data_IF_088005240246
#
_entry.id   IF_088005240246
#
_cell.length_a   1.000
_cell.length_b   1.000
_cell.length_c   1.000
_cell.angle_alpha   90.00
_cell.angle_beta   90.00
_cell.angle_gamma   90.00
#
_symmetry.space_group_name_H-M   'P 1'
#
loop_
_entity.id
_entity.type
_entity.pdbx_description
1 polymer ?
#
# COMPACT_ATOMS: atom_id res chain seq x y z
N UNK A 1 -15.40 -16.37 10.26
CA UNK A 1 -13.98 -15.08 10.87
C UNK A 1 -13.67 -14.92 10.01
N UNK A 2 -13.47 -14.61 9.23
CA UNK A 2 -12.34 -14.56 8.21
C UNK A 2 -11.93 -12.76 7.35
N UNK A 3 -13.23 -11.85 8.09
CA UNK A 3 -13.02 -10.26 7.06
C UNK A 3 -12.86 -9.09 8.27
N UNK A 4 -12.27 -9.58 9.48
CA UNK A 4 -12.30 -8.76 10.66
C UNK A 4 -11.13 -7.86 10.45
N UNK A 5 -9.78 -8.64 9.62
CA UNK A 5 -8.55 -8.22 9.59
C UNK A 5 -8.57 -6.95 8.27
N UNK A 6 -9.59 -7.75 7.76
CA UNK A 6 -10.03 -6.39 6.59
C UNK A 6 -10.22 -4.87 6.68
N UNK A 7 -11.35 -4.80 7.28
CA UNK A 7 -11.60 -3.67 8.42
C UNK A 7 -10.97 -2.91 9.08
N UNK A 8 -10.00 -4.06 9.97
CA UNK A 8 -8.50 -3.17 10.17
C UNK A 8 -8.06 -2.65 9.55
N UNK A 9 -7.36 -3.17 8.74
CA UNK A 9 -6.34 -3.08 7.39
C UNK A 9 -7.33 -1.77 6.91
N UNK A 10 -8.17 -1.25 6.56
CA UNK A 10 -8.94 -0.52 5.81
C UNK A 10 -9.16 0.91 6.60
N UNK A 11 -9.37 0.27 8.74
CA UNK A 11 -9.40 1.29 9.35
C UNK A 11 -8.06 1.84 9.09
N UNK A 12 -6.69 1.27 9.15
CA UNK A 12 -5.43 1.41 9.01
C UNK A 12 -4.58 2.22 8.03
N UNK A 13 -5.38 2.14 6.77
CA UNK A 13 -5.10 2.57 5.71
C UNK A 13 -5.93 3.92 5.32
N UNK A 14 -6.44 4.38 6.24
CA UNK A 14 -7.44 5.31 6.08
C UNK A 14 -6.42 6.94 5.89
N UNK A 15 -5.40 6.98 6.88
CA UNK A 15 -4.75 8.32 6.61
C UNK A 15 -4.20 8.16 5.27
N UNK A 16 -3.32 7.02 4.55
CA UNK A 16 -2.80 6.92 2.96
C UNK A 16 -3.86 6.87 2.01
N UNK A 17 -5.12 6.74 2.33
CA UNK A 17 -6.62 6.72 1.60
C UNK A 17 -6.50 8.29 1.34
N UNK A 18 -6.64 8.72 2.36
CA UNK A 18 -7.05 10.42 2.31
C UNK A 18 -6.23 11.13 1.56
N UNK A 19 -4.60 11.07 1.62
CA UNK A 19 -3.69 11.28 1.08
C UNK A 19 -3.70 11.28 -0.44
N UNK A 20 -3.95 10.02 -0.98
CA UNK A 20 -4.23 9.52 -2.30
C UNK A 20 -5.49 10.88 -3.02
N UNK A 21 -4.88 12.13 -4.18
CA UNK A 21 -5.73 12.88 -4.36
C UNK A 21 -6.93 12.38 -5.58
N UNK A 22 -6.91 11.40 -6.05
CA UNK A 22 -7.63 11.06 -6.95
C UNK A 22 -8.64 9.72 -6.22
N UNK A 23 -10.33 9.71 -6.33
CA UNK A 23 -11.10 9.15 -5.66
C UNK A 23 -10.84 7.61 -6.06
N UNK A 24 -10.46 7.32 -7.42
CA UNK A 24 -10.54 5.87 -7.77
C UNK A 24 -8.97 5.12 -6.82
N UNK A 25 -8.26 5.97 -6.75
CA UNK A 25 -7.19 5.59 -6.32
C UNK A 25 -7.03 5.29 -5.21
N UNK A 26 -7.69 5.96 -4.32
CA UNK A 26 -8.43 6.01 -2.95
C UNK A 26 -8.75 4.30 -2.85
N UNK A 27 -10.13 4.18 -3.10
CA UNK A 27 -10.62 2.92 -4.01
C UNK A 27 -9.65 1.69 -3.66
N UNK A 28 -9.04 1.87 -4.62
CA UNK A 28 -8.12 0.59 -5.11
C UNK A 28 -7.38 0.57 -3.85
N UNK A 29 -6.82 1.23 -2.74
CA UNK A 29 -5.86 1.25 -2.09
C UNK A 29 -6.09 0.05 -1.42
N UNK A 30 -7.15 -0.12 -0.63
CA UNK A 30 -7.47 -1.30 0.21
C UNK A 30 -7.28 -2.70 -0.70
N UNK A 31 -7.95 -2.46 -1.52
CA UNK A 31 -8.04 -3.65 -2.52
C UNK A 31 -6.34 -4.34 -2.84
N UNK A 32 -5.63 -3.18 -3.50
CA UNK A 32 -4.03 -3.64 -4.00
C UNK A 32 -3.52 -3.96 -1.98
N UNK A 33 -3.74 -3.50 -1.08
CA UNK A 33 -3.06 -3.87 0.02
C UNK A 33 -3.45 -4.86 0.31
N UNK A 34 -4.47 -4.82 0.77
CA UNK A 34 -5.20 -6.99 1.02
C UNK A 34 -4.62 -7.52 0.44
N UNK A 35 -4.48 -7.93 -0.81
CA UNK A 35 -4.02 -8.21 -1.76
C UNK A 35 -2.52 -8.57 -1.82
N UNK A 36 -1.68 -7.47 -1.56
CA UNK A 36 -0.22 -7.99 -1.95
C UNK A 36 0.13 -8.76 0.39
N UNK A 37 -0.63 -8.36 0.93
CA UNK A 37 -0.36 -9.31 2.17
C UNK A 37 -1.18 -10.24 2.48
N UNK A 38 -2.35 -9.88 2.45
CA UNK A 38 -2.83 -11.71 2.11
C UNK A 38 -2.84 -12.20 1.72
N UNK A 39 -3.68 -13.49 1.90
CA UNK A 39 -3.64 -15.17 1.82
C UNK A 39 -4.02 -15.32 0.45
N UNK A 40 -2.52 -15.55 -0.11
CA UNK A 40 -2.33 -15.99 -1.58
C UNK A 40 -1.11 -15.94 -2.45
N UNK A 41 -0.38 -17.07 -2.97
CA UNK A 41 0.84 -17.95 -3.57
C UNK A 41 1.12 -16.45 -4.67
N UNK A 42 0.57 -15.69 -5.60
CA UNK A 42 1.26 -15.16 -6.21
C UNK A 42 0.83 -13.41 -5.71
N UNK A 43 1.46 -12.31 -5.91
CA UNK A 43 1.16 -10.89 -5.62
C UNK A 43 1.33 -10.29 -6.75
N UNK A 44 1.40 -10.57 -7.72
CA UNK A 44 0.91 -10.23 -9.35
C UNK A 44 -0.64 -9.14 -9.26
N UNK A 45 -0.76 -8.16 -9.98
CA UNK A 45 -2.30 -7.43 -10.15
C UNK A 45 -3.18 -9.16 -11.05
N UNK A 46 -2.58 -9.96 -11.51
CA UNK A 46 -3.50 -10.88 -12.36
C UNK A 46 -4.26 -11.19 -11.58
N UNK A 47 -2.78 -12.14 -10.84
CA UNK A 47 -3.77 -13.03 -9.60
C UNK A 47 -4.73 -12.28 -8.57
N UNK A 48 -4.11 -10.88 -7.84
CA UNK A 48 -4.65 -10.74 -7.07
C UNK A 48 -6.28 -10.33 -7.39
N UNK A 49 -6.06 -9.68 -8.87
CA UNK A 49 -8.03 -9.40 -8.96
C UNK A 49 -8.67 -10.90 -9.60
N UNK A 50 -8.19 -11.77 -9.77
CA UNK A 50 -8.86 -13.16 -9.80
C UNK A 50 -9.56 -13.71 -8.49
N UNK A 51 -8.70 -13.55 -7.20
CA UNK A 51 -9.51 -13.98 -5.89
C UNK A 51 -11.10 -13.30 -5.36
N UNK A 52 -11.10 -12.00 -6.12
CA UNK A 52 -11.67 -11.25 -5.38
C UNK A 52 -12.46 -10.61 -6.94
N UNK A 53 -14.09 -11.05 -6.95
CA UNK A 53 -15.00 -10.55 -7.74
C UNK A 53 -15.74 -9.34 -7.83
N UNK A 54 -14.76 -8.54 -6.70
CA UNK A 54 -15.56 -7.11 -6.55
C UNK A 54 -14.21 -6.01 -7.13
N UNK A 55 -13.00 -6.72 -7.15
CA UNK A 55 -11.82 -5.86 -7.58
C UNK A 55 -11.49 -6.20 -9.23
N UNK A 56 -11.62 -5.53 -10.01
CA UNK A 56 -11.63 -5.51 -11.44
C UNK A 56 -10.22 -5.17 -11.88
N UNK A 57 -9.12 -6.50 -12.66
CA UNK A 57 -7.89 -6.40 -12.71
C UNK A 57 -7.81 -4.67 -13.41
N UNK A 58 -8.34 -4.31 -14.36
CA UNK A 58 -8.03 -2.54 -14.93
C UNK A 58 -7.96 -1.96 -13.93
N UNK A 59 -8.85 -1.91 -13.04
CA UNK A 59 -8.77 -1.00 -11.82
C UNK A 59 -7.20 -1.33 -11.23
N UNK A 60 -7.11 -2.33 -10.60
CA UNK A 60 -6.23 -2.25 -9.69
C UNK A 60 -4.73 -2.33 -10.86
N UNK A 61 -4.83 -2.37 -12.00
CA UNK A 61 -3.50 -2.42 -12.42
C UNK A 61 -3.02 -0.91 -13.18
N UNK A 62 -4.18 -0.03 -13.57
CA UNK A 62 -4.21 1.52 -13.17
C UNK A 62 -3.87 1.99 -12.18
N UNK A 63 -4.46 1.34 -10.67
CA UNK A 63 -3.77 2.18 -9.47
C UNK A 63 -2.35 1.62 -9.32
N UNK A 64 -1.59 0.33 -9.58
CA UNK A 64 -0.53 0.38 -9.89
C UNK A 64 0.68 1.05 -10.71
N UNK A 65 0.01 1.19 -11.99
CA UNK A 65 1.05 1.55 -13.25
C UNK A 65 0.49 2.62 -14.15
N UNK A 66 -0.06 3.17 -12.92
CA UNK A 66 -0.74 4.81 -14.24
C UNK A 66 -0.11 6.02 -13.54
N UNK A 67 0.17 6.93 -14.12
CA UNK A 67 0.26 8.30 -13.60
C UNK A 67 1.79 8.66 -13.08
N UNK A 68 1.67 9.86 -12.54
CA UNK A 68 2.89 10.11 -11.93
C UNK A 68 2.71 10.58 -10.06
N UNK A 69 3.18 9.25 -9.61
CA UNK A 69 3.20 8.74 -8.11
C UNK A 69 3.54 10.61 -7.22
N UNK A 70 2.63 11.07 -6.48
CA UNK A 70 3.53 12.24 -5.79
C UNK A 70 4.07 11.39 -4.09
N UNK A 71 4.74 11.15 -4.01
CA UNK A 71 4.64 10.33 -2.51
C UNK A 71 4.43 11.36 -1.25
N UNK A 72 5.35 12.32 -1.53
CA UNK A 72 5.60 12.65 -0.25
C UNK A 72 4.49 12.88 1.02
N UNK A 73 2.93 12.60 0.20
CA UNK A 73 1.52 13.22 0.58
C UNK A 73 1.59 11.48 1.53
N UNK A 74 1.88 10.72 0.94
CA UNK A 74 2.23 9.13 1.73
C UNK A 74 3.12 8.73 2.42
N UNK A 75 3.91 9.61 2.09
CA UNK A 75 5.66 9.89 3.35
C UNK A 75 5.34 10.32 4.75
N UNK A 76 4.67 11.70 4.14
CA UNK A 76 3.82 12.63 5.36
C UNK A 76 2.77 11.66 6.47
N UNK A 77 2.22 11.08 5.32
CA UNK A 77 1.49 9.67 6.12
C UNK A 77 2.02 8.82 7.06
N UNK A 78 2.84 8.40 6.46
CA UNK A 78 3.55 7.02 7.23
C UNK A 78 4.78 7.65 8.18
N UNK A 79 5.37 8.57 8.34
CA UNK A 79 5.91 9.41 9.44
C UNK A 79 5.08 9.66 10.55
N UNK A 80 4.22 10.23 10.08
CA UNK A 80 2.54 10.79 11.18
C UNK A 80 2.64 9.32 12.17
N UNK A 81 2.17 8.07 11.01
CA UNK A 81 2.20 6.90 11.89
C UNK A 81 2.90 6.08 12.67
N UNK A 82 4.07 6.18 11.82
CA UNK A 82 5.44 5.89 12.46
C UNK A 82 5.43 6.69 14.15
N UNK A 83 5.62 7.60 13.44
CA UNK A 83 5.55 8.60 15.21
C UNK A 83 4.88 7.99 16.38
N UNK A 84 3.37 8.44 15.80
CA UNK A 84 2.10 7.65 16.83
C UNK A 84 2.47 6.18 17.32
N UNK A 85 2.69 5.36 16.44
CA UNK A 85 3.17 3.92 16.78
C UNK A 85 4.55 3.72 17.66
N UNK A 86 5.76 4.38 17.76
CA UNK A 86 6.77 3.79 18.20
C UNK A 86 8.00 5.00 18.36
N UNK A 87 7.53 6.27 18.04
CA UNK A 87 7.71 7.35 18.59
C UNK A 87 7.96 7.70 20.11
N UNK A 88 8.61 9.44 20.36
CA UNK A 88 8.52 9.83 21.46
C UNK A 88 9.94 9.80 22.20
N UNK A 89 9.96 10.20 22.93
CA UNK A 89 11.62 10.46 23.48
C UNK A 89 11.98 9.07 24.12
N UNK A 90 11.76 8.28 24.62
CA UNK A 90 12.43 6.94 24.83
C UNK A 90 12.52 5.85 23.52
N UNK A 91 11.87 6.77 21.99
CA UNK A 91 12.26 6.17 21.15
C UNK A 91 13.61 5.73 20.59
N UNK A 92 13.91 4.45 19.83
CA UNK A 92 15.07 4.44 19.04
C UNK A 92 15.07 4.57 17.76
N UNK A 93 15.96 5.15 17.24
CA UNK A 93 16.47 5.23 15.51
C UNK A 93 17.43 4.54 15.02
N UNK A 94 16.78 3.48 14.19
CA UNK A 94 17.69 2.53 14.05
C UNK A 94 17.36 2.90 12.35
N UNK A 95 19.05 3.15 12.07
CA UNK A 95 19.14 3.12 10.36
C UNK A 95 20.23 2.38 9.82
N UNK A 96 19.33 1.94 8.71
CA UNK A 96 20.67 0.52 7.91
C UNK A 96 20.03 0.37 6.19
N UNK A 97 21.53 0.33 5.78
CA UNK A 97 21.26 0.63 4.40
C UNK A 97 20.42 -0.64 4.04
N UNK A 98 19.38 -0.41 3.69
CA UNK A 98 18.99 -1.79 2.65
C UNK A 98 18.69 -1.19 1.01
N UNK A 99 19.53 -2.07 0.35
CA UNK A 99 19.38 -2.07 -0.84
C UNK A 99 18.26 -2.79 -1.20
N UNK A 100 17.48 -2.28 -2.24
CA UNK A 100 16.83 -3.00 -2.98
C UNK A 100 17.25 -3.03 -4.88
N UNK A 101 18.10 -3.93 -5.00
CA UNK A 101 18.64 -3.83 -6.18
C UNK A 101 17.65 -4.27 -7.27
N UNK A 102 17.72 -3.53 -8.14
CA UNK A 102 16.09 -3.83 -9.06
C UNK A 102 17.21 -3.90 -10.36
N UNK A 103 16.46 -4.83 -10.92
CA UNK A 103 16.71 -5.43 -12.41
C UNK A 103 16.37 -4.77 -13.34
N UNK A 104 16.22 -4.37 -14.54
CA UNK A 104 15.65 -4.11 -16.14
C UNK A 104 16.50 -3.07 -16.11
N UNK A 105 16.30 -2.27 -17.53
CA UNK A 105 16.61 -1.12 -18.45
C UNK A 105 16.20 0.41 -18.03
N UNK A 106 15.21 -0.09 -16.98
CA UNK A 106 15.17 1.07 -16.33
C UNK A 106 15.18 1.67 -14.98
N UNK A 107 15.81 0.69 -14.34
CA UNK A 107 16.66 0.51 -13.07
C UNK A 107 17.61 1.41 -12.78
N UNK A 108 17.18 2.35 -12.15
CA UNK A 108 17.91 3.21 -11.26
C UNK A 108 18.91 2.48 -10.19
#
# INVERSE_FOLDING_TARGET
METGWRNELEAWLAPFAAALRNKTRRRMCPAYISGLIGPGDRKSVQPMAARDDDVSYDRLHHFAGSGVWDEAPLEAALLAEADRLVGGDDAWLIIDDTALPKKGRHSV
#
